data_IF_047381691887
#
_entry.id   IF_047381691887
#
_cell.length_a   1.000
_cell.length_b   1.000
_cell.length_c   1.000
_cell.angle_alpha   90.00
_cell.angle_beta   90.00
_cell.angle_gamma   90.00
#
_symmetry.space_group_name_H-M   'P 1'
#
loop_
_entity.id
_entity.type
_entity.pdbx_description
1 polymer ?
#
# COMPACT_ATOMS: atom_id res chain seq x y z
N UNK A 1 -2.37 19.68 14.61
CA UNK A 1 -0.77 18.44 14.05
C UNK A 1 -1.33 19.40 11.97
N UNK A 2 -0.74 20.10 12.00
CA UNK A 2 -1.03 20.32 10.05
C UNK A 2 -0.91 19.43 9.12
N UNK A 3 -0.17 18.06 9.65
CA UNK A 3 0.11 16.76 8.50
C UNK A 3 -0.88 16.25 7.96
N UNK A 4 -2.03 16.20 8.95
CA UNK A 4 -3.72 16.19 7.52
C UNK A 4 -3.32 17.13 6.59
N UNK A 5 -3.27 18.20 6.54
CA UNK A 5 -3.37 19.18 5.07
C UNK A 5 -2.21 19.13 4.38
N UNK A 6 -1.38 18.65 5.17
CA UNK A 6 0.01 18.38 4.26
C UNK A 6 -0.35 17.06 3.90
N UNK A 7 -0.38 16.04 3.96
CA UNK A 7 -0.91 15.02 3.32
C UNK A 7 -1.47 15.03 1.77
N UNK A 8 -3.19 15.52 2.36
CA UNK A 8 -4.04 15.85 1.54
C UNK A 8 -3.20 17.10 0.13
N UNK A 9 -2.93 17.95 0.54
CA UNK A 9 -2.13 18.77 -0.83
C UNK A 9 -0.77 18.13 -1.35
N UNK A 10 -0.65 16.51 -1.00
CA UNK A 10 0.47 16.24 -1.59
C UNK A 10 2.05 16.79 -0.85
N UNK A 11 1.89 17.51 0.27
CA UNK A 11 3.49 17.70 1.01
C UNK A 11 4.22 16.62 1.65
N UNK A 12 4.13 15.50 0.97
CA UNK A 12 4.43 14.33 2.48
C UNK A 12 5.76 14.36 2.69
N UNK A 13 7.02 15.29 2.38
CA UNK A 13 7.85 15.80 3.00
C UNK A 13 7.45 16.44 4.16
N UNK A 14 6.76 17.37 4.23
CA UNK A 14 6.53 18.19 5.35
C UNK A 14 5.53 17.28 6.42
N UNK A 15 4.60 16.24 6.06
CA UNK A 15 4.05 15.46 6.53
C UNK A 15 4.84 14.57 8.03
N UNK A 16 5.71 13.91 6.89
CA UNK A 16 6.70 13.15 8.19
C UNK A 16 7.50 14.21 8.57
N UNK A 17 8.47 15.14 8.31
CA UNK A 17 9.06 15.62 9.57
C UNK A 17 8.04 16.26 10.26
N UNK A 18 6.75 16.15 10.15
CA UNK A 18 5.64 17.09 11.52
C UNK A 18 5.44 15.66 12.39
N UNK A 19 5.14 14.39 11.57
CA UNK A 19 4.45 13.25 12.39
C UNK A 19 5.92 12.80 13.44
N UNK A 20 7.10 12.48 12.01
CA UNK A 20 8.43 12.38 13.20
C UNK A 20 8.88 13.05 14.50
N UNK A 21 8.50 14.56 14.58
CA UNK A 21 8.42 15.46 15.74
C UNK A 21 7.49 15.10 16.51
N UNK A 22 6.61 14.39 15.99
CA UNK A 22 5.53 14.06 17.18
C UNK A 22 5.50 12.64 18.04
N UNK A 23 6.01 11.95 16.94
CA UNK A 23 6.10 10.42 17.44
C UNK A 23 7.62 10.43 18.57
N UNK A 24 8.33 11.32 18.69
CA UNK A 24 9.33 11.74 19.11
C UNK A 24 8.52 12.36 20.72
N UNK A 25 8.05 13.42 20.28
CA UNK A 25 7.21 13.70 21.35
C UNK A 25 6.11 12.77 22.46
N UNK A 26 5.45 12.30 21.77
CA UNK A 26 4.67 10.82 22.12
C UNK A 26 5.74 10.00 22.91
N UNK A 27 6.79 9.52 22.30
CA UNK A 27 7.55 8.60 22.74
C UNK A 27 7.84 8.82 24.62
N UNK A 28 8.52 10.36 24.67
CA UNK A 28 8.58 11.20 25.91
C UNK A 28 7.43 10.78 27.27
N UNK A 29 6.27 10.93 26.44
CA UNK A 29 4.88 10.80 27.39
C UNK A 29 4.89 9.11 27.89
N UNK A 30 4.90 8.52 26.30
CA UNK A 30 4.56 6.89 26.84
C UNK A 30 6.05 6.73 28.01
N UNK A 31 6.92 6.49 28.09
CA UNK A 31 8.40 6.56 29.16
C UNK A 31 7.93 7.30 30.27
N UNK A 32 7.12 7.84 30.39
CA UNK A 32 6.93 8.91 31.74
C UNK A 32 5.16 7.95 32.53
N UNK A 33 4.19 8.18 31.49
CA UNK A 33 2.69 7.18 31.56
C UNK A 33 2.74 6.15 30.91
N UNK A 34 3.12 5.03 30.75
CA UNK A 34 2.75 3.93 29.81
C UNK A 34 1.92 4.01 28.97
N UNK A 35 1.33 2.91 28.44
CA UNK A 35 0.62 2.80 27.18
C UNK A 35 -0.51 2.45 27.75
N UNK A 36 -0.88 1.75 28.75
CA UNK A 36 -2.17 1.32 29.29
C UNK A 36 -3.13 2.12 29.48
N UNK A 37 -3.62 3.35 28.72
CA UNK A 37 -4.63 4.38 28.58
C UNK A 37 -4.95 4.93 26.89
N UNK A 38 -6.36 5.25 26.80
CA UNK A 38 -6.56 6.14 25.10
C UNK A 38 -5.85 6.60 24.44
N UNK A 39 -4.67 7.81 25.48
CA UNK A 39 -3.79 8.62 24.18
C UNK A 39 -2.97 7.50 23.27
N UNK A 40 -2.71 6.62 23.89
CA UNK A 40 -2.22 5.50 23.07
C UNK A 40 -2.83 5.61 21.71
N UNK A 41 -4.05 5.48 21.17
CA UNK A 41 -4.52 5.51 20.03
C UNK A 41 -4.07 6.65 18.87
N UNK A 42 -4.36 8.03 19.76
CA UNK A 42 -3.36 9.15 19.38
C UNK A 42 -1.95 9.20 18.99
N UNK A 43 -1.18 8.20 19.78
CA UNK A 43 0.02 8.05 19.38
C UNK A 43 0.49 7.07 18.57
N UNK A 44 -0.34 5.93 18.44
CA UNK A 44 -0.26 5.08 17.18
C UNK A 44 -0.85 5.77 15.67
N UNK A 45 -1.61 6.66 16.00
CA UNK A 45 -2.22 7.07 14.78
C UNK A 45 -1.05 8.09 13.98
N UNK A 46 -0.36 8.82 15.24
CA UNK A 46 0.70 9.68 14.81
C UNK A 46 1.59 8.91 13.90
N UNK A 47 2.23 7.51 14.36
CA UNK A 47 3.00 6.93 13.24
C UNK A 47 2.27 6.22 12.28
N UNK A 48 0.92 6.01 12.55
CA UNK A 48 0.76 5.65 10.92
C UNK A 48 0.51 6.72 10.00
N UNK A 49 0.22 7.82 10.36
CA UNK A 49 0.35 9.12 9.44
C UNK A 49 2.10 9.43 8.77
N UNK A 50 2.88 8.98 10.01
CA UNK A 50 4.24 9.03 9.32
C UNK A 50 4.44 7.86 8.45
N UNK A 51 4.45 6.71 8.59
CA UNK A 51 4.27 5.62 7.68
C UNK A 51 3.51 5.52 6.11
N UNK A 52 2.17 6.10 6.46
CA UNK A 52 1.32 6.38 5.41
C UNK A 52 2.49 7.62 4.49
N UNK A 53 2.94 8.54 4.74
CA UNK A 53 3.17 9.59 4.16
C UNK A 53 4.62 9.22 3.88
N UNK A 54 5.22 8.26 4.51
CA UNK A 54 6.86 7.57 3.77
C UNK A 54 6.68 7.03 3.05
N UNK A 55 5.33 5.95 2.93
CA UNK A 55 4.85 4.79 1.90
C UNK A 55 4.55 6.23 0.43
N UNK A 56 3.79 6.93 0.45
CA UNK A 56 3.38 7.80 -0.78
C UNK A 56 4.72 8.73 -1.62
N UNK A 57 6.03 8.90 -0.40
CA UNK A 57 7.31 9.88 -0.48
C UNK A 57 8.15 8.75 -1.31
N UNK A 58 8.01 7.52 -0.97
CA UNK A 58 8.76 6.28 -1.97
C UNK A 58 9.87 6.64 -0.84
N UNK A 59 9.45 6.59 0.88
CA UNK A 59 10.43 6.88 2.41
C UNK A 59 10.71 5.32 2.79
N UNK A 60 11.25 4.29 2.18
CA UNK A 60 11.68 2.80 2.37
C UNK A 60 12.14 2.90 3.74
N UNK A 61 12.97 3.71 4.33
CA UNK A 61 13.69 3.41 5.47
C UNK A 61 12.85 4.15 6.58
N UNK A 62 12.28 4.78 6.52
CA UNK A 62 11.53 5.85 7.14
C UNK A 62 10.29 5.26 7.47
N UNK A 63 9.36 4.95 6.62
CA UNK A 63 8.13 3.38 6.66
C UNK A 63 8.89 2.44 7.75
N UNK A 64 9.59 1.76 7.73
CA UNK A 64 10.25 0.58 7.86
C UNK A 64 10.76 0.69 9.74
N UNK A 65 11.57 1.78 9.69
CA UNK A 65 11.75 2.13 11.43
C UNK A 65 10.49 2.94 12.53
N UNK A 66 9.50 3.66 11.52
CA UNK A 66 8.06 4.19 11.82
C UNK A 66 7.41 2.89 12.35
N UNK A 67 7.10 1.70 11.53
CA UNK A 67 6.19 0.47 11.88
C UNK A 67 7.18 -0.12 13.27
N UNK A 68 8.28 -0.06 13.17
CA UNK A 68 9.21 -0.53 14.28
C UNK A 68 8.69 0.00 15.54
N UNK A 69 8.47 1.15 15.72
CA UNK A 69 8.72 1.99 16.61
C UNK A 69 7.52 1.65 17.30
N UNK A 70 6.47 1.58 16.14
CA UNK A 70 4.68 1.64 16.50
C UNK A 70 4.72 0.21 17.23
N UNK A 71 4.99 -1.01 16.77
CA UNK A 71 4.92 -2.48 17.00
C UNK A 71 5.36 -2.77 18.00
N UNK A 72 6.58 -1.93 18.68
CA UNK A 72 6.93 -1.91 19.87
C UNK A 72 6.22 -1.31 21.26
N UNK A 73 5.73 -0.70 20.83
CA UNK A 73 4.62 0.11 21.79
C UNK A 73 3.48 -0.52 21.98
N UNK A 74 2.67 -1.52 21.21
CA UNK A 74 1.92 -2.13 21.49
C UNK A 74 1.85 -3.49 21.72
N UNK A 75 1.39 -3.60 23.12
CA UNK A 75 1.46 -4.73 24.13
C UNK A 75 0.28 -5.68 24.35
N UNK A 76 0.12 -7.34 24.59
CA UNK A 76 -0.60 -7.88 24.50
C UNK A 76 -1.54 -7.55 26.09
N UNK A 77 -1.16 -6.79 27.22
CA UNK A 77 -2.07 -6.35 28.12
C UNK A 77 -2.55 -5.36 27.42
N UNK A 78 -2.07 -4.43 26.83
CA UNK A 78 -2.69 -3.28 26.55
C UNK A 78 -4.24 -3.82 25.50
N UNK A 79 -3.69 -5.30 24.54
CA UNK A 79 -5.09 -5.23 23.62
C UNK A 79 -6.05 -6.27 24.44
N UNK A 80 -5.62 -7.19 25.63
CA UNK A 80 -6.50 -7.63 26.44
C UNK A 80 -7.35 -6.63 27.42
N UNK A 81 -7.20 -5.09 27.16
CA UNK A 81 -7.91 -4.44 28.44
C UNK A 81 -9.13 -4.19 27.84
N UNK A 82 -10.54 -4.82 28.12
CA UNK A 82 -11.79 -4.59 27.91
C UNK A 82 -12.75 -3.46 28.04
N UNK A 83 -12.37 -2.36 28.67
CA UNK A 83 -12.75 -1.05 28.96
C UNK A 83 -11.61 0.19 29.33
N UNK A 84 -11.56 0.88 28.30
CA UNK A 84 -12.37 0.37 26.50
C UNK A 84 -11.62 -0.87 26.25
N UNK A 85 -12.68 -1.48 24.62
CA UNK A 85 -12.39 -2.49 24.25
C UNK A 85 -10.95 -2.28 23.63
N UNK A 86 -9.58 -2.18 23.87
CA UNK A 86 -8.55 -1.59 23.31
C UNK A 86 -7.92 -2.50 22.06
N UNK A 87 -8.41 -3.93 21.75
CA UNK A 87 -8.29 -4.37 20.88
C UNK A 87 -9.35 -3.80 19.87
N UNK A 88 -10.48 -3.68 20.16
CA UNK A 88 -10.89 -3.06 19.22
C UNK A 88 -10.81 -1.64 18.08
N UNK A 89 -10.15 -1.15 19.19
CA UNK A 89 -9.28 0.19 18.25
C UNK A 89 -7.55 0.21 17.90
N UNK A 90 -7.21 -1.05 18.63
CA UNK A 90 -5.13 -0.85 18.35
C UNK A 90 -4.72 -1.97 17.90
N UNK A 91 -5.84 -3.11 17.65
CA UNK A 91 -5.12 -4.49 17.05
C UNK A 91 -4.86 -4.43 15.47
N UNK A 92 -5.72 -3.56 14.54
CA UNK A 92 -5.35 -3.43 13.44
C UNK A 92 -4.05 -2.36 13.34
N UNK A 93 -3.26 -1.69 14.07
CA UNK A 93 -2.13 -0.98 14.06
C UNK A 93 -1.23 -2.03 13.60
N UNK A 94 -1.16 -3.26 14.07
CA UNK A 94 0.21 -4.43 13.93
C UNK A 94 0.02 -4.97 12.47
N UNK A 95 -1.35 -4.59 11.77
CA UNK A 95 -1.26 -5.56 10.42
C UNK A 95 -0.57 -4.22 9.43
N UNK A 96 -0.37 -3.08 9.74
CA UNK A 96 0.47 -1.80 8.91
C UNK A 96 1.69 -2.30 8.07
N UNK A 97 2.26 -3.27 8.80
CA UNK A 97 3.97 -3.69 8.10
C UNK A 97 3.33 -4.65 7.31
N UNK A 98 2.55 -5.43 7.06
CA UNK A 98 2.30 -5.94 5.61
C UNK A 98 1.68 -4.84 4.30
N UNK A 99 1.64 -3.38 4.34
CA UNK A 99 1.10 -2.23 3.44
C UNK A 99 2.63 -1.85 2.88
N UNK A 100 3.44 -1.84 3.98
CA UNK A 100 4.59 -1.36 4.32
C UNK A 100 5.93 -1.98 3.23
N UNK A 101 5.44 -3.73 3.57
CA UNK A 101 6.25 -4.37 2.67
C UNK A 101 5.70 -4.71 1.43
N UNK A 102 4.99 -4.58 1.38
CA UNK A 102 3.81 -4.63 -0.42
C UNK A 102 3.98 -3.17 -0.87
N UNK A 103 4.52 -2.38 -0.41
CA UNK A 103 5.00 -0.92 -1.10
C UNK A 103 6.35 -1.05 -1.54
N UNK A 104 7.38 -1.37 -0.89
CA UNK A 104 8.24 -1.51 -1.58
C UNK A 104 9.02 -3.21 -1.87
N UNK A 105 7.98 -3.96 -2.25
CA UNK A 105 8.26 -5.06 -3.01
C UNK A 105 9.71 -6.09 -2.03
N UNK A 106 8.89 -6.17 -0.80
CA UNK A 106 10.48 -6.91 0.34
C UNK A 106 9.32 -8.09 0.33
N UNK A 107 9.37 -8.70 -0.89
CA UNK A 107 8.42 -10.38 -0.94
C UNK A 107 8.69 -11.38 -0.23
N UNK A 108 10.27 -11.38 0.21
CA UNK A 108 11.24 -12.34 0.67
C UNK A 108 10.58 -11.74 2.60
N UNK A 109 10.62 -10.51 2.78
CA UNK A 109 10.66 -10.64 4.27
C UNK A 109 8.73 -10.91 4.77
N UNK A 110 7.79 -10.57 3.57
CA UNK A 110 6.53 -10.40 4.33
C UNK A 110 6.17 -11.94 4.05
N UNK A 111 6.74 -12.76 2.82
CA UNK A 111 6.59 -14.54 2.97
C UNK A 111 7.40 -14.86 4.52
N UNK A 112 7.94 -14.30 4.97
CA UNK A 112 8.73 -14.71 6.17
C UNK A 112 8.04 -14.01 7.15
N UNK A 113 7.12 -13.32 7.52
CA UNK A 113 6.57 -12.64 8.25
C UNK A 113 5.80 -14.07 9.48
N UNK A 114 6.01 -13.59 10.67
CA UNK A 114 5.17 -14.57 11.33
C UNK A 114 3.99 -14.51 11.70
N UNK A 115 2.99 -15.74 11.31
CA UNK A 115 1.58 -15.51 11.70
C UNK A 115 1.46 -15.64 13.65
N UNK A 116 0.59 -15.08 13.73
CA UNK A 116 0.47 -14.76 15.43
C UNK A 116 -0.14 -16.14 16.09
N UNK A 117 0.27 -16.65 17.16
CA UNK A 117 -0.16 -18.07 18.06
C UNK A 117 -1.65 -17.36 18.37
N UNK A 118 -1.81 -16.46 19.51
CA UNK A 118 -3.10 -15.88 19.26
C UNK A 118 -4.01 -15.30 18.44
N UNK A 119 -4.83 -16.54 17.53
CA UNK A 119 -5.69 -15.52 15.74
C UNK A 119 -6.89 -15.18 16.60
N UNK A 120 -7.23 -15.15 17.69
CA UNK A 120 -8.49 -14.86 18.12
C UNK A 120 -8.43 -13.32 18.67
N UNK A 121 -6.89 -12.58 19.52
CA UNK A 121 -6.65 -11.53 19.90
C UNK A 121 -6.23 -10.20 18.94
N UNK A 122 -5.33 -11.04 18.07
CA UNK A 122 -4.61 -11.09 16.52
C UNK A 122 -5.51 -11.40 15.46
N UNK A 123 -6.75 -11.32 15.45
CA UNK A 123 -7.51 -11.61 13.97
C UNK A 123 -7.38 -10.56 13.02
N UNK A 124 -7.17 -9.18 12.82
CA UNK A 124 -6.82 -8.51 12.09
C UNK A 124 -4.96 -8.49 11.41
N UNK A 125 -4.30 -9.16 12.30
CA UNK A 125 -2.77 -8.97 11.98
C UNK A 125 -2.62 -10.73 11.16
N UNK A 126 -3.79 -11.64 11.34
CA UNK A 126 -3.39 -13.08 11.19
C UNK A 126 -4.35 -12.70 9.51
N UNK A 127 -5.51 -12.42 9.33
CA UNK A 127 -6.18 -12.18 8.27
C UNK A 127 -5.05 -11.50 7.05
N UNK A 128 -4.01 -10.06 7.58
CA UNK A 128 -3.85 -9.72 6.66
C UNK A 128 -2.13 -9.88 6.48
N UNK A 129 -1.68 -10.83 7.31
CA UNK A 129 -0.74 -11.83 7.09
C UNK A 129 -0.66 -12.48 6.10
N UNK A 130 -1.73 -13.27 5.86
CA UNK A 130 -2.04 -14.32 5.37
C UNK A 130 -2.14 -13.23 3.73
N UNK A 131 -3.56 -11.75 3.89
CA UNK A 131 -3.37 -11.48 2.27
C UNK A 131 -1.79 -11.28 1.93
N UNK A 132 -0.91 -10.33 2.72
CA UNK A 132 0.36 -9.76 2.69
C UNK A 132 1.17 -11.10 1.64
N UNK A 133 1.37 -12.28 2.40
CA UNK A 133 1.82 -13.44 1.93
C UNK A 133 1.26 -14.26 0.59
N UNK A 134 0.28 -13.83 0.44
CA UNK A 134 -0.75 -14.18 -0.81
C UNK A 134 0.08 -13.23 -2.03
N UNK A 135 -0.33 -12.21 -1.81
CA UNK A 135 0.02 -11.33 -2.82
C UNK A 135 2.10 -11.35 -3.06
N UNK A 136 2.76 -11.62 -1.93
CA UNK A 136 4.13 -11.90 -2.34
C UNK A 136 4.14 -13.21 -2.95
N UNK A 137 4.08 -14.10 -2.82
CA UNK A 137 3.87 -15.72 -3.71
C UNK A 137 3.26 -15.07 -5.14
N UNK A 138 2.55 -14.34 -5.23
CA UNK A 138 1.83 -14.15 -6.64
C UNK A 138 2.77 -13.39 -7.41
N UNK A 139 3.04 -12.10 -6.83
CA UNK A 139 4.11 -11.55 -7.40
C UNK A 139 5.42 -11.96 -7.78
N UNK A 140 5.57 -13.35 -7.49
CA UNK A 140 7.02 -13.97 -7.44
C UNK A 140 6.69 -15.34 -8.23
N UNK A 141 5.53 -15.33 -8.95
CA UNK A 141 5.15 -16.64 -9.64
C UNK A 141 4.88 -17.67 -8.61
N UNK A 142 4.73 -17.59 -7.86
CA UNK A 142 4.76 -19.14 -6.67
C UNK A 142 2.64 -19.38 -6.69
N UNK A 143 2.30 -19.19 -7.23
CA UNK A 143 0.89 -19.46 -7.37
C UNK A 143 0.02 -20.47 -6.57
N UNK A 144 1.01 -21.62 -6.49
CA UNK A 144 0.54 -22.95 -5.25
C UNK A 144 0.55 -22.57 -4.36
N UNK A 145 1.53 -21.56 -3.65
CA UNK A 145 1.52 -21.03 -1.93
C UNK A 145 0.66 -19.58 -2.02
N UNK A 146 0.08 -18.97 -3.41
CA UNK A 146 -0.29 -18.14 -3.85
C UNK A 146 -1.87 -18.29 -2.95
N UNK A 147 -2.42 -18.98 -3.74
CA UNK A 147 -3.62 -19.99 -3.21
C UNK A 147 -4.00 -20.47 -1.94
N UNK A 148 -2.70 -21.64 -1.02
CA UNK A 148 -2.72 -21.68 0.50
C UNK A 148 -3.05 -20.51 1.10
N UNK A 149 -2.58 -19.63 0.51
CA UNK A 149 -2.23 -17.68 1.31
C UNK A 149 -3.87 -17.44 1.17
N UNK A 150 -4.13 -17.45 0.26
CA UNK A 150 -5.40 -16.95 -0.03
C UNK A 150 -6.60 -17.84 0.98
N UNK A 151 -6.63 -19.06 0.48
CA UNK A 151 -7.19 -20.05 1.61
C UNK A 151 -7.71 -19.48 3.09
N UNK A 152 -6.26 -19.48 3.54
CA UNK A 152 -6.00 -19.14 4.79
C UNK A 152 -6.50 -17.66 5.18
N UNK A 153 -6.34 -16.88 4.40
CA UNK A 153 -6.84 -15.55 4.71
C UNK A 153 -8.04 -15.53 4.36
N UNK A 154 -8.91 -16.26 3.46
CA UNK A 154 -10.35 -16.47 3.48
C UNK A 154 -10.82 -16.74 4.68
N UNK A 155 -10.07 -17.83 5.38
CA UNK A 155 -10.66 -18.40 6.97
C UNK A 155 -10.26 -17.62 7.67
N UNK A 156 -9.33 -16.63 7.53
CA UNK A 156 -8.74 -15.90 8.29
C UNK A 156 -9.85 -14.20 8.46
N UNK A 157 -9.58 -14.28 7.64
CA UNK A 157 -11.09 -12.91 7.27
C UNK A 157 -12.33 -12.87 7.61
N UNK A 158 -12.78 -14.22 7.70
CA UNK A 158 -14.25 -14.72 8.49
C UNK A 158 -14.21 -14.52 9.98
N UNK A 159 -13.43 -14.77 10.90
CA UNK A 159 -13.09 -14.65 11.97
C UNK A 159 -12.98 -13.04 12.55
N UNK A 160 -12.77 -12.13 11.57
CA UNK A 160 -12.53 -11.41 12.02
C UNK A 160 -14.16 -10.41 12.71
N UNK A 161 -14.58 -9.91 13.88
CA UNK A 161 -15.18 -9.54 14.21
C UNK A 161 -15.58 -8.15 13.77
N UNK A 162 -16.85 -7.93 13.37
CA UNK A 162 -17.45 -6.60 13.09
C UNK A 162 -17.03 -4.97 13.81
N UNK A 163 -16.82 -5.68 14.95
CA UNK A 163 -16.30 -4.40 15.89
C UNK A 163 -14.70 -3.82 15.93
N UNK A 164 -13.94 -4.87 15.22
CA UNK A 164 -12.74 -4.36 15.02
C UNK A 164 -12.53 -3.01 14.14
N UNK A 165 -12.36 -1.84 14.09
CA UNK A 165 -12.25 -0.93 13.68
C UNK A 165 -10.57 -0.24 13.07
N UNK A 166 -10.47 0.08 11.98
CA UNK A 166 -9.76 1.44 11.40
C UNK A 166 -10.53 2.79 11.51
N UNK A 167 -10.58 3.16 12.59
CA UNK A 167 -11.94 4.45 12.80
C UNK A 167 -11.31 5.31 11.97
N UNK A 168 -12.67 5.23 10.96
CA UNK A 168 -14.09 4.75 11.07
C UNK A 168 -14.57 3.92 10.68
N UNK A 169 -13.56 2.86 9.91
CA UNK A 169 -13.95 2.01 8.99
C UNK A 169 -13.81 0.56 10.04
N UNK A 170 -15.08 0.03 9.59
CA UNK A 170 -14.60 -1.25 10.27
C UNK A 170 -13.80 -2.26 9.63
N UNK A 171 -12.86 -3.03 10.05
CA UNK A 171 -11.74 -4.25 9.45
C UNK A 171 -12.67 -5.15 8.28
N UNK A 172 -13.92 -5.58 9.00
CA UNK A 172 -14.47 -6.17 7.58
C UNK A 172 -14.94 -5.75 6.47
N UNK A 173 -14.84 -4.44 6.32
CA UNK A 173 -15.20 -3.62 5.06
C UNK A 173 -13.79 -3.36 4.39
N UNK A 174 -12.70 -3.07 4.96
CA UNK A 174 -11.20 -2.92 3.91
C UNK A 174 -10.89 -4.35 3.85
N UNK A 175 -11.46 -5.37 4.43
CA UNK A 175 -10.52 -6.68 4.13
C UNK A 175 -11.65 -7.12 2.65
N UNK A 176 -12.52 -6.45 2.28
CA UNK A 176 -13.44 -6.64 0.86
C UNK A 176 -12.26 -5.96 -0.06
N UNK A 177 -11.51 -4.79 0.05
CA UNK A 177 -10.62 -4.17 -0.68
C UNK A 177 -9.46 -5.50 -0.95
N UNK A 178 -8.64 -5.75 0.34
CA UNK A 178 -7.72 -6.69 0.49
C UNK A 178 -8.47 -8.28 -0.50
N UNK A 179 -9.82 -8.60 0.23
CA UNK A 179 -9.98 -9.92 -0.78
C UNK A 179 -9.52 -9.92 -2.57
N UNK A 180 -10.58 -8.69 -3.47
CA UNK A 180 -10.17 -8.54 -4.68
C UNK A 180 -8.95 -7.72 -5.13
N UNK A 181 -8.10 -7.53 -4.04
CA UNK A 181 -6.37 -7.60 -4.50
C UNK A 181 -5.82 -8.46 -4.69
N UNK A 182 -5.84 -9.80 -3.82
CA UNK A 182 -5.57 -10.55 -3.89
C UNK A 182 -5.91 -11.81 -4.53
N UNK A 183 -6.99 -11.54 -5.33
CA UNK A 183 -7.80 -12.12 -6.63
C UNK A 183 -7.39 -11.80 -7.75
N UNK A 184 -7.08 -10.05 -7.67
CA UNK A 184 -6.89 -9.57 -9.12
C UNK A 184 -5.41 -10.27 -9.50
N UNK A 185 -4.49 -9.85 -8.50
CA UNK A 185 -3.00 -10.40 -8.35
C UNK A 185 -2.93 -11.78 -8.72
N UNK A 186 -3.45 -12.59 -7.96
CA UNK A 186 -3.28 -14.21 -8.65
C UNK A 186 -3.88 -14.53 -9.92
N UNK A 187 -4.85 -14.18 -10.37
CA UNK A 187 -5.66 -14.20 -11.94
C UNK A 187 -5.29 -13.80 -12.50
N UNK A 188 -4.16 -12.44 -12.37
CA UNK A 188 -3.35 -11.99 -13.00
C UNK A 188 -2.14 -12.74 -13.76
N UNK A 189 -1.72 -13.27 -12.82
CA UNK A 189 -0.89 -14.49 -12.57
C UNK A 189 -0.88 -15.41 -13.13
N UNK A 190 -2.08 -15.92 -13.19
CA UNK A 190 -2.62 -16.68 -14.33
C UNK A 190 -2.94 -17.09 -16.06
N UNK A 191 -2.54 -15.48 -15.99
CA UNK A 191 -2.95 -15.14 -17.48
C UNK A 191 -4.66 -14.93 -17.47
N UNK A 192 -5.11 -14.88 -16.49
CA UNK A 192 -7.00 -14.63 -16.65
C UNK A 192 -6.56 -13.16 -16.41
N UNK A 193 -6.40 -12.21 -17.22
CA UNK A 193 -6.32 -11.05 -17.62
C UNK A 193 -7.47 -10.32 -17.29
N UNK A 194 -8.89 -11.01 -18.34
CA UNK A 194 -10.06 -10.06 -18.02
C UNK A 194 -10.63 -10.29 -16.46
N UNK A 195 -10.50 -11.40 -15.69
CA UNK A 195 -10.65 -11.88 -14.43
C UNK A 195 -9.96 -10.99 -13.87
N UNK A 196 -8.83 -10.91 -13.65
CA UNK A 196 -7.84 -9.98 -13.00
C UNK A 196 -8.29 -8.16 -12.94
N UNK A 197 -8.18 -8.13 -13.90
CA UNK A 197 -8.81 -6.77 -14.13
C UNK A 197 -10.52 -6.22 -13.34
N UNK A 198 -11.51 -7.31 -13.27
CA UNK A 198 -12.18 -7.24 -13.12
C UNK A 198 -12.19 -7.06 -11.32
N UNK A 199 -11.45 -7.74 -11.35
CA UNK A 199 -11.37 -7.91 -9.31
C UNK A 199 -10.89 -6.66 -8.96
N UNK A 200 -9.47 -6.57 -9.53
CA UNK A 200 -8.82 -4.72 -9.42
C UNK A 200 -9.79 -3.95 -9.53
N UNK A 201 -10.91 -3.50 -10.28
CA UNK A 201 -11.92 -2.90 -10.22
C UNK A 201 -12.92 -3.05 -9.44
N UNK A 202 -13.48 -3.77 -8.60
CA UNK A 202 -13.70 -4.06 -7.46
C UNK A 202 -13.46 -3.97 -6.70
N UNK A 203 -11.97 -3.89 -6.27
CA UNK A 203 -10.98 -3.03 -5.08
C UNK A 203 -11.08 -1.60 -5.25
N UNK A 204 -11.32 -0.99 -6.17
CA UNK A 204 -11.01 0.13 -6.26
C UNK A 204 -12.55 0.61 -6.03
N UNK A 205 -13.96 0.06 -6.39
CA UNK A 205 -14.79 0.47 -6.12
C UNK A 205 -15.03 0.07 -4.27
N UNK A 206 -14.60 -1.03 -3.59
CA UNK A 206 -14.75 -1.29 -2.45
C UNK A 206 -14.21 0.02 -1.52
N UNK A 207 -12.59 0.48 -2.09
CA UNK A 207 -11.98 1.36 -1.77
C UNK A 207 -12.23 2.32 -1.82
N UNK A 208 -13.38 2.95 -2.84
CA UNK A 208 -13.69 4.32 -2.89
C UNK A 208 -15.00 4.22 -1.87
N UNK A 209 -15.46 3.09 -1.53
CA UNK A 209 -16.66 3.06 -0.37
C UNK A 209 -16.13 3.19 0.65
N UNK A 210 -14.79 2.98 1.28
CA UNK A 210 -14.90 3.37 3.15
C UNK A 210 -14.83 5.19 2.96
N UNK A 211 -15.18 4.68 4.46
CA UNK A 211 -15.81 6.17 4.81
C UNK A 211 -14.09 6.92 4.60
N UNK A 212 -14.25 8.06 4.64
CA UNK A 212 -13.29 9.35 4.97
C UNK A 212 -12.35 8.83 6.23
N UNK A 213 -11.09 8.59 6.21
CA UNK A 213 -10.02 9.09 7.52
C UNK A 213 -8.81 9.56 6.91
N UNK A 214 -7.81 9.76 7.68
CA UNK A 214 -6.36 10.00 7.13
C UNK A 214 -5.65 9.85 8.60
N UNK A 215 -5.10 8.47 8.60
CA UNK A 215 -4.70 8.31 6.91
C UNK A 215 -5.53 7.46 6.50
N UNK A 216 -5.74 7.03 5.40
CA UNK A 216 -7.01 6.26 4.69
C UNK A 216 -6.94 5.08 5.12
N UNK A 217 -7.93 4.44 4.86
CA UNK A 217 -8.06 3.14 5.52
C UNK A 217 -7.43 1.83 4.97
N UNK A 218 -7.20 2.25 3.68
CA UNK A 218 -6.28 1.14 2.72
C UNK A 218 -5.21 1.99 2.11
N UNK A 219 -3.99 1.70 2.57
CA UNK A 219 -2.80 2.58 2.54
C UNK A 219 -1.88 2.53 1.22
N UNK A 220 -2.44 1.62 0.44
CA UNK A 220 -1.62 1.04 -0.92
C UNK A 220 -2.80 1.38 -2.13
N UNK A 221 -3.32 2.72 -2.92
CA UNK A 221 -4.47 2.66 -3.69
C UNK A 221 -4.67 1.47 -4.45
N UNK A 222 -5.90 1.29 -4.84
CA UNK A 222 -5.81 0.27 -5.82
C UNK A 222 -5.78 0.23 -6.86
N UNK A 223 -5.86 1.78 -7.48
CA UNK A 223 -5.58 2.10 -8.65
C UNK A 223 -4.09 2.12 -9.41
N UNK A 224 -2.65 1.84 -8.19
CA UNK A 224 -1.51 1.79 -8.49
C UNK A 224 -1.13 0.36 -9.37
N UNK A 225 -1.98 -0.97 -8.66
CA UNK A 225 -1.63 -1.81 -9.48
C UNK A 225 -2.90 -1.91 -10.62
N UNK A 226 -3.82 -1.44 -10.38
CA UNK A 226 -4.38 -1.71 -12.12
C UNK A 226 -4.22 -0.42 -13.34
N UNK A 227 -3.33 0.69 -12.70
CA UNK A 227 -2.89 1.21 -13.78
C UNK A 227 -1.43 0.69 -14.19
N UNK A 228 -0.80 -0.22 -13.12
CA UNK A 228 0.53 -0.59 -13.86
C UNK A 228 0.64 -2.13 -14.38
N UNK A 229 -0.69 -2.83 -14.13
CA UNK A 229 -0.86 -3.52 -14.99
C UNK A 229 -1.45 -3.50 -16.20
N UNK A 230 -2.63 -2.50 -15.97
CA UNK A 230 -2.69 -1.43 -17.62
C UNK A 230 -1.46 -1.45 -18.56
N UNK A 231 -0.48 -0.78 -17.94
CA UNK A 231 0.67 -0.50 -18.70
C UNK A 231 1.11 -1.77 -19.41
N UNK A 232 1.49 -2.64 -18.48
CA UNK A 232 2.34 -3.91 -18.61
C UNK A 232 1.14 -4.39 -19.96
N UNK A 233 -0.11 -4.69 -20.13
CA UNK A 233 -1.01 -4.76 -21.29
C UNK A 233 -1.09 -4.08 -22.38
N UNK A 234 -0.49 -2.86 -22.16
CA UNK A 234 -0.27 -2.15 -23.44
C UNK A 234 -1.44 -1.49 -23.30
N UNK A 235 -2.95 -0.89 -22.44
CA UNK A 235 -3.96 -0.21 -22.39
C UNK A 235 -3.64 0.62 -21.39
N UNK A 236 -2.62 1.63 -22.25
CA UNK A 236 -2.23 3.07 -21.81
C UNK A 236 -2.60 4.26 -21.61
N UNK A 237 -3.92 4.18 -22.02
CA UNK A 237 -5.35 5.51 -21.60
C UNK A 237 -6.29 4.89 -20.77
N UNK A 238 -6.30 3.65 -20.09
CA UNK A 238 -7.39 3.19 -19.22
C UNK A 238 -6.04 3.35 -18.05
N UNK A 239 -4.63 2.63 -18.32
CA UNK A 239 -3.79 3.35 -16.87
C UNK A 239 -3.70 4.95 -16.47
N UNK A 240 -3.63 5.77 -17.55
CA UNK A 240 -3.52 7.22 -17.50
C UNK A 240 -4.85 7.92 -17.21
N UNK A 241 -6.00 7.28 -16.96
CA UNK A 241 -7.05 7.85 -16.04
C UNK A 241 -7.02 7.60 -14.50
N UNK A 242 -6.62 6.02 -14.77
CA UNK A 242 -6.81 5.57 -13.60
C UNK A 242 -5.68 6.35 -12.59
N UNK A 243 -4.15 6.78 -13.03
CA UNK A 243 -3.49 7.64 -12.39
C UNK A 243 -3.98 9.23 -12.26
N UNK A 244 -4.73 9.03 -13.20
CA UNK A 244 -5.24 10.97 -12.58
C UNK A 244 -6.04 11.46 -12.31
N UNK A 245 -7.14 10.04 -11.54
CA UNK A 245 -7.90 10.06 -10.99
C UNK A 245 -7.49 9.66 -9.63
N UNK A 246 -6.16 8.76 -9.33
CA UNK A 246 -5.38 8.53 -8.08
C UNK A 246 -4.65 10.20 -8.06
N UNK A 247 -4.30 10.90 -8.61
CA UNK A 247 -3.60 12.25 -7.86
C UNK A 247 -4.64 13.50 -8.16
N UNK A 248 -5.62 12.73 -8.40
CA UNK A 248 -6.25 14.06 -8.36
C UNK A 248 -6.75 15.35 -9.27
N UNK A 249 -6.41 14.71 -10.54
CA UNK A 249 -6.53 15.86 -12.26
C UNK A 249 -7.59 15.39 -12.45
N UNK A 250 -8.49 14.08 -12.20
CA UNK A 250 -9.93 14.25 -12.40
C UNK A 250 -10.61 14.18 -11.73
N UNK A 251 -12.07 14.97 -11.71
CA UNK A 251 -12.64 15.64 -10.88
C UNK A 251 -13.44 14.38 -10.81
N UNK A 252 -13.15 12.69 -10.64
CA UNK A 252 -14.33 11.85 -10.31
C UNK A 252 -14.27 11.49 -9.11
N UNK A 253 -13.50 11.57 -8.56
CA UNK A 253 -12.78 11.26 -6.77
C UNK A 253 -13.39 12.21 -6.00
N UNK A 254 -13.99 12.27 -5.09
CA UNK A 254 -13.99 13.60 -3.64
C UNK A 254 -12.37 13.35 -3.71
N UNK A 255 -11.83 14.71 -3.06
CA UNK A 255 -10.89 15.25 -2.60
C UNK A 255 -10.35 14.25 -1.77
N UNK A 256 -10.62 13.80 -1.30
CA UNK A 256 -10.56 12.84 0.03
C UNK A 256 -9.79 11.28 -0.33
N UNK A 257 -10.32 10.78 -1.25
CA UNK A 257 -10.08 9.80 -2.08
C UNK A 257 -8.52 10.12 -2.82
N UNK A 258 -8.11 11.75 -3.01
CA UNK A 258 -7.29 11.89 -3.78
C UNK A 258 -5.87 11.67 -3.50
N UNK A 259 -4.70 11.48 -3.75
CA UNK A 259 -3.26 11.50 -3.62
C UNK A 259 -2.23 12.37 -4.11
N UNK A 260 -2.51 13.32 -4.24
CA UNK A 260 -1.88 14.42 -5.35
C UNK A 260 -0.37 14.29 -4.93
N UNK A 261 0.46 14.83 -5.94
CA UNK A 261 1.75 14.40 -5.88
C UNK A 261 2.58 13.18 -5.18
N UNK A 262 1.88 12.03 -5.54
CA UNK A 262 2.74 10.99 -4.46
C UNK A 262 3.32 10.01 -5.66
N UNK A 263 4.64 10.11 -5.27
CA UNK A 263 5.77 9.95 -6.65
C UNK A 263 5.47 8.51 -7.10
N UNK A 264 4.71 7.55 -6.60
CA UNK A 264 4.36 6.39 -7.52
C UNK A 264 3.16 6.71 -9.08
N UNK A 265 2.10 6.82 -8.75
CA UNK A 265 1.48 7.50 -9.96
C UNK A 265 1.93 8.54 -10.32
N UNK A 266 2.38 9.80 -9.92
CA UNK A 266 3.46 10.38 -10.80
C UNK A 266 3.92 9.52 -11.67
N UNK A 267 4.67 9.07 -11.45
CA UNK A 267 5.67 7.78 -12.08
C UNK A 267 4.78 7.19 -13.36
N UNK A 268 3.80 6.85 -12.70
CA UNK A 268 2.71 5.45 -13.94
C UNK A 268 2.16 7.04 -14.86
N UNK A 269 1.57 8.11 -14.84
CA UNK A 269 1.03 8.98 -15.24
C UNK A 269 1.87 9.53 -16.48
N UNK A 270 3.25 9.47 -15.73
CA UNK A 270 4.48 10.11 -16.57
C UNK A 270 4.65 9.28 -17.87
N UNK A 271 5.06 8.18 -17.49
CA UNK A 271 4.81 6.74 -18.28
C UNK A 271 3.58 7.18 -19.26
N UNK A 272 2.20 7.02 -19.02
CA UNK A 272 1.67 6.84 -19.54
C UNK A 272 1.39 8.88 -20.94
N UNK A 273 1.94 9.76 -20.34
CA UNK A 273 1.99 10.76 -21.57
C UNK A 273 3.20 10.98 -22.46
N UNK A 274 3.69 9.88 -21.54
CA UNK A 274 5.20 9.88 -23.26
C UNK A 274 5.02 9.01 -24.12
N UNK A 275 4.36 7.45 -23.73
CA UNK A 275 3.66 6.64 -24.59
C UNK A 275 2.29 7.00 -25.42
N UNK A 276 1.81 7.74 -25.03
CA UNK A 276 0.44 8.46 -25.63
C UNK A 276 0.94 9.77 -26.44
N UNK A 277 2.72 10.33 -26.33
CA UNK A 277 3.27 11.55 -27.16
C UNK A 277 2.42 12.86 -27.21
N UNK A 278 1.61 12.78 -25.71
CA UNK A 278 1.28 13.84 -24.93
C UNK A 278 2.93 14.80 -24.25
N UNK A 279 3.57 15.47 -24.95
CA UNK A 279 4.67 15.79 -24.60
C UNK A 279 4.20 17.00 -23.52
N UNK A 280 3.49 17.87 -23.76
CA UNK A 280 3.64 19.04 -22.56
C UNK A 280 3.30 18.76 -21.77
N UNK A 281 2.12 18.45 -21.44
CA UNK A 281 1.59 17.50 -20.39
C UNK A 281 2.70 16.78 -19.49
N UNK A 282 3.53 15.81 -20.17
CA UNK A 282 4.55 15.02 -19.92
C UNK A 282 5.39 15.76 -19.04
N UNK A 283 6.19 16.79 -20.05
CA UNK A 283 7.30 17.69 -19.20
C UNK A 283 6.53 18.70 -17.97
N UNK A 284 5.11 18.88 -17.96
CA UNK A 284 4.69 19.62 -16.73
C UNK A 284 4.43 18.40 -15.59
N UNK A 285 4.06 17.31 -15.89
CA UNK A 285 4.48 15.97 -14.74
C UNK A 285 5.53 15.71 -14.17
N UNK A 286 6.76 15.86 -15.72
CA UNK A 286 7.97 15.86 -15.42
C UNK A 286 9.19 16.78 -14.03
N UNK A 287 8.27 17.64 -14.38
CA UNK A 287 8.85 18.33 -13.13
C UNK A 287 8.70 18.28 -11.49
N UNK A 288 7.53 17.77 -11.57
CA UNK A 288 6.85 17.37 -10.12
C UNK A 288 7.19 16.05 -10.04
N UNK A 289 7.68 15.28 -10.94
CA UNK A 289 8.12 14.03 -10.73
C UNK A 289 9.75 13.96 -10.02
N UNK A 290 10.09 14.48 -10.49
CA UNK A 290 11.56 14.91 -10.13
C UNK A 290 11.94 15.44 -8.74
N UNK A 291 11.05 16.65 -8.86
CA UNK A 291 10.59 16.87 -7.12
C UNK A 291 10.48 15.94 -6.25
N UNK A 292 9.63 15.13 -6.85
CA UNK A 292 8.94 13.96 -5.81
C UNK A 292 9.92 12.70 -5.21
N UNK A 293 10.46 12.53 -6.60
CA UNK A 293 11.68 11.45 -6.72
C UNK A 293 13.01 11.95 -5.34
N UNK A 294 12.71 13.33 -5.37
CA UNK A 294 14.52 13.54 -4.48
C UNK A 294 14.39 13.43 -2.88
N UNK A 295 12.99 13.00 -2.56
CA UNK A 295 13.05 12.50 -1.25
C UNK A 295 12.71 10.87 -1.35
N UNK A 296 12.75 10.09 -2.21
CA UNK A 296 12.32 9.08 -2.46
C UNK A 296 13.81 8.11 -2.04
N UNK A 297 14.12 6.96 -1.36
CA UNK A 297 15.03 6.20 -1.18
C UNK A 297 15.17 4.75 -1.53
N UNK A 298 14.02 4.84 -2.43
CA UNK A 298 14.13 3.54 -3.72
C UNK A 298 14.02 3.56 -4.88
N UNK A 299 14.60 3.16 -5.74
CA UNK A 299 14.05 3.62 -7.53
C UNK A 299 12.65 3.14 -7.89
N UNK A 300 11.83 4.50 -7.96
CA UNK A 300 10.38 4.75 -8.28
C UNK A 300 10.14 4.22 -9.71
N UNK A 301 10.45 3.30 -10.41
CA UNK A 301 10.71 2.60 -11.91
C UNK A 301 8.99 2.55 -12.16
N UNK A 302 8.24 1.56 -11.34
CA UNK A 302 6.50 1.78 -11.19
C UNK A 302 5.75 1.66 -10.27
N UNK A 303 4.41 2.23 -10.19
CA UNK A 303 3.41 2.58 -9.31
C UNK A 303 3.37 1.53 -8.80
N UNK A 304 3.76 0.30 -8.83
CA UNK A 304 3.53 -1.45 -8.23
C UNK A 304 5.15 -2.13 -8.93
N UNK A 305 5.54 -3.15 -7.63
CA UNK A 305 6.13 -4.15 -7.89
C UNK A 305 5.50 -5.14 -8.10
N UNK A 306 4.41 -5.29 -8.44
CA UNK A 306 3.98 -6.26 -9.25
C UNK A 306 3.76 -6.12 -10.83
N UNK A 307 4.15 -5.29 -11.70
CA UNK A 307 4.15 -4.93 -13.04
C UNK A 307 6.16 -5.52 -13.00
N UNK A 308 5.92 -7.05 -13.73
CA UNK A 308 7.06 -7.27 -13.91
C UNK A 308 7.82 -6.86 -15.50
N UNK A 309 7.34 -6.53 -16.06
CA UNK A 309 7.73 -5.95 -17.71
C UNK A 309 7.64 -4.55 -17.42
N UNK A 310 8.79 -3.74 -16.55
CA UNK A 310 8.96 -2.46 -17.19
C UNK A 310 9.80 -2.17 -18.57
N UNK A 311 9.35 -2.31 -20.02
CA UNK A 311 10.32 -2.33 -21.00
C UNK A 311 11.49 -1.33 -20.52
N UNK A 312 12.99 -1.98 -20.67
CA UNK A 312 13.96 -1.76 -20.24
C UNK A 312 14.27 -0.50 -20.45
N UNK A 313 15.07 0.60 -20.02
CA UNK A 313 15.65 1.68 -20.11
C UNK A 313 16.96 0.56 -20.15
N UNK A 314 17.73 1.24 -21.34
CA UNK A 314 19.18 0.21 -21.91
C UNK A 314 19.78 -0.15 -20.11
N UNK A 315 20.49 -0.94 -19.85
CA UNK A 315 21.94 -1.27 -19.79
C UNK A 315 21.97 -2.96 -19.32
N UNK A 316 22.88 -3.64 -20.07
CA UNK A 316 23.83 -4.28 -19.18
C UNK A 316 23.69 -5.46 -20.72
N UNK A 317 24.61 -5.15 -21.21
CA UNK A 317 25.33 -7.00 -22.43
C UNK A 317 25.76 -7.86 -21.45
N UNK A 318 25.14 -8.63 -22.12
CA UNK A 318 25.25 -10.58 -21.94
C UNK A 318 24.58 -11.32 -22.30
N UNK A 319 24.87 -12.19 -23.37
CA UNK A 319 24.83 -13.74 -24.00
C UNK A 319 23.60 -14.00 -24.50
N UNK A 320 24.29 -13.43 -26.03
CA UNK A 320 23.83 -14.54 -26.66
C UNK A 320 22.67 -15.12 -27.21
N UNK A 321 21.36 -14.49 -28.00
CA UNK A 321 20.63 -15.35 -29.13
C UNK A 321 21.53 -15.21 -30.24
N UNK A 322 21.68 -16.53 -30.74
CA UNK A 322 22.30 -17.14 -31.91
C UNK A 322 20.85 -17.03 -32.60
N UNK A 323 20.87 -16.23 -33.70
CA UNK A 323 19.82 -16.30 -34.83
C UNK A 323 19.96 -16.97 -36.09
N UNK A 324 19.51 -18.55 -36.02
CA UNK A 324 19.84 -19.20 -37.01
C UNK A 324 19.06 -18.44 -38.15
N UNK A 325 20.58 -18.13 -39.38
CA UNK A 325 19.93 -18.03 -40.61
C UNK A 325 19.77 -19.21 -41.44
N UNK A 326 18.98 -19.50 -42.54
CA UNK A 326 19.08 -21.13 -43.22
C UNK A 326 18.40 -20.77 -44.27
N UNK A 327 18.01 -19.86 -45.06
CA UNK A 327 17.78 -20.04 -46.70
C UNK A 327 19.01 -20.42 -47.06
N UNK A 328 18.58 -22.11 -47.40
CA UNK A 328 18.95 -22.07 -49.16
C UNK A 328 18.18 -23.86 -49.23
#
# INVERSE_FOLDING_TARGET
MPTHIDVLVGEYDRAIKCNYRATVADDKFFARQGGVNFYSFYRLHNYHSLIYAAMLAGQSRAALESVDRMEATITEAMLLTQSPPMANWLEFFLAVRVHVLIRFGLWSDLKALPVPTDQVLYCTTTAMTHYGKGIAHAATNDLAQADVQRALFAAAASRVPPSRLDFPNRIVDILKVATSMLDGEIAYRRGDVDVAFQHLRDAIVHEDNLQYTEPWGWMLPARHPYGALSLEQGRVEQARRAYAEDLGLEKTLTRAHAHPRNVWALSGYYECLVRLGREEEAREVQEKLVVAKRGADVDVASSCFCRLGTEEGCVGRGQGKVCGNGES
#
